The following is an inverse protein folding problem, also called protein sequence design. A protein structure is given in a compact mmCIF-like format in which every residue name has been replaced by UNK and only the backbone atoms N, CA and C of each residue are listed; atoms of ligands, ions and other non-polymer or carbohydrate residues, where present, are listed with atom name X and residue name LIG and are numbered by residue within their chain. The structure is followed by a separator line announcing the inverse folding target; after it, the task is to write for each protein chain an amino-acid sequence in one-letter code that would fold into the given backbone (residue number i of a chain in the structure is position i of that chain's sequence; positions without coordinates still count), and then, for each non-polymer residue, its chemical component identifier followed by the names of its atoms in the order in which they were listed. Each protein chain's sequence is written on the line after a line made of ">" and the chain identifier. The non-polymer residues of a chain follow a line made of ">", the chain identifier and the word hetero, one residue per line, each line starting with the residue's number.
data_IF_560429086209
#
_entry.id   IF_560429086209
#
_cell.length_a   1.000
_cell.length_b   1.000
_cell.length_c   1.000
_cell.angle_alpha   90.00
_cell.angle_beta   90.00
_cell.angle_gamma   90.00
#
_symmetry.space_group_name_H-M   'P 1'
#
loop_
_entity.id
_entity.type
_entity.pdbx_description
1 polymer ?
#
# COMPACT_ATOMS: atom_id res chain seq x y z
N UNK A 1 31.25 -3.91 8.14
CA UNK A 1 30.96 -4.67 7.54
C UNK A 1 29.43 -4.25 7.20
N UNK A 2 29.71 -4.26 5.96
CA UNK A 2 27.89 -3.24 5.05
C UNK A 2 27.27 -4.27 5.33
N UNK A 3 26.12 -4.22 5.90
CA UNK A 3 24.62 -4.73 6.16
C UNK A 3 23.88 -5.03 4.53
N UNK A 4 24.17 -5.21 3.97
CA UNK A 4 23.96 -5.96 2.20
C UNK A 4 22.77 -6.64 2.72
N UNK A 5 21.51 -5.76 3.04
CA UNK A 5 20.14 -6.21 3.28
C UNK A 5 19.71 -6.90 2.09
N UNK A 6 19.90 -8.62 2.29
CA UNK A 6 19.37 -9.57 1.40
C UNK A 6 17.85 -9.22 0.43
N UNK A 7 18.11 -8.31 0.11
CA UNK A 7 16.09 -8.42 -0.74
C UNK A 7 15.91 -9.99 -1.51
N UNK A 8 17.34 -10.64 -1.77
CA UNK A 8 16.97 -11.57 -2.59
C UNK A 8 16.18 -13.42 -1.69
N UNK A 9 16.26 -12.99 -0.43
CA UNK A 9 15.55 -14.24 0.02
C UNK A 9 14.12 -13.72 0.33
N UNK A 10 13.97 -12.88 0.79
CA UNK A 10 12.46 -11.87 1.37
C UNK A 10 11.23 -12.09 -0.32
N UNK A 11 11.87 -11.79 -1.55
CA UNK A 11 11.82 -11.17 -2.82
C UNK A 11 11.73 -12.73 -4.07
N UNK A 12 12.56 -13.55 -3.63
CA UNK A 12 12.98 -14.33 -4.41
C UNK A 12 11.61 -15.30 -4.81
N UNK A 13 11.30 -15.83 -5.79
CA UNK A 13 10.51 -16.36 -6.61
C UNK A 13 9.93 -18.01 -5.97
N UNK A 14 10.90 -18.53 -4.78
CA UNK A 14 10.93 -19.67 -4.18
C UNK A 14 10.62 -19.24 -2.94
N UNK A 15 10.54 -18.12 -2.25
CA UNK A 15 10.16 -17.80 -0.70
C UNK A 15 8.60 -18.03 -1.19
N UNK A 16 8.12 -19.18 0.14
CA UNK A 16 6.53 -19.16 0.00
C UNK A 16 6.45 -18.35 1.20
N UNK A 17 5.66 -17.32 1.46
CA UNK A 17 5.05 -16.42 2.19
C UNK A 17 3.95 -17.28 3.21
N UNK A 18 4.57 -17.45 4.87
CA UNK A 18 3.33 -17.81 5.32
C UNK A 18 2.03 -17.12 5.35
N UNK A 19 0.77 -17.79 5.53
CA UNK A 19 0.00 -17.02 5.69
C UNK A 19 -0.29 -16.26 6.74
N UNK A 20 -0.76 -15.14 7.18
CA UNK A 20 -0.75 -14.52 8.36
C UNK A 20 -2.20 -14.89 9.13
N UNK A 21 -1.42 -15.41 10.48
CA UNK A 21 -2.38 -15.49 11.41
C UNK A 21 -3.05 -14.17 11.93
N UNK A 22 -4.10 -14.07 11.72
CA UNK A 22 -5.26 -12.40 12.29
C UNK A 22 -4.92 -12.62 13.31
N UNK A 23 -4.28 -11.43 13.54
CA UNK A 23 -4.64 -11.00 15.21
C UNK A 23 -6.03 -11.38 15.77
N UNK A 24 -6.22 -11.28 17.28
CA UNK A 24 -7.29 -11.05 17.18
C UNK A 24 -7.98 -9.89 17.65
N UNK A 25 -7.21 -8.68 17.49
CA UNK A 25 -7.35 -7.47 17.13
C UNK A 25 -8.13 -6.83 15.40
N UNK A 26 -7.01 -7.62 14.40
CA UNK A 26 -7.91 -7.80 12.80
C UNK A 26 -8.75 -8.31 12.64
N UNK A 27 -9.18 -9.61 13.40
CA UNK A 27 -10.73 -9.92 13.48
C UNK A 27 -11.59 -9.28 14.36
N UNK A 28 -11.48 -8.54 14.85
CA UNK A 28 -12.26 -7.25 15.97
C UNK A 28 -12.78 -6.32 14.77
N UNK A 29 -11.64 -5.65 13.73
CA UNK A 29 -11.45 -4.78 12.87
C UNK A 29 -12.50 -5.46 11.80
N UNK A 30 -12.75 -6.63 11.12
CA UNK A 30 -13.16 -7.08 10.30
C UNK A 30 -14.28 -7.73 10.57
N UNK A 31 -14.83 -8.13 11.81
CA UNK A 31 -16.26 -7.62 12.18
C UNK A 31 -16.80 -6.52 12.28
N UNK A 32 -16.37 -5.71 12.67
CA UNK A 32 -16.34 -3.99 12.46
C UNK A 32 -16.73 -3.54 11.09
N UNK A 33 -15.92 -3.82 10.22
CA UNK A 33 -16.25 -3.80 8.90
C UNK A 33 -17.36 -4.31 8.46
N UNK A 34 -17.78 -5.64 8.87
CA UNK A 34 -19.25 -6.40 9.47
C UNK A 34 -20.44 -5.43 9.45
N UNK A 35 -20.19 -4.66 9.92
CA UNK A 35 -21.52 -3.77 10.79
C UNK A 35 -21.76 -2.78 9.88
N UNK A 36 -20.64 -2.44 8.89
CA UNK A 36 -20.82 -1.34 7.96
C UNK A 36 -21.51 -2.08 6.77
N UNK A 37 -22.76 -1.73 6.52
CA UNK A 37 -23.64 -2.42 5.82
C UNK A 37 -23.08 -2.20 3.91
N UNK A 38 -23.07 -3.22 3.18
CA UNK A 38 -22.79 -3.16 1.84
C UNK A 38 -23.22 -1.98 0.94
N UNK A 39 -24.46 -1.48 1.51
CA UNK A 39 -25.49 -0.55 0.84
C UNK A 39 -24.56 1.08 1.46
N UNK A 40 -24.34 1.07 2.29
CA UNK A 40 -23.16 2.65 2.65
C UNK A 40 -22.31 2.57 2.00
N UNK A 41 -21.01 1.53 1.44
CA UNK A 41 -20.52 1.62 0.57
C UNK A 41 -20.67 2.09 -0.63
N UNK A 42 -21.03 1.28 -1.32
CA UNK A 42 -21.53 1.61 -2.80
C UNK A 42 -22.62 2.80 -3.02
N UNK A 43 -23.65 3.07 -2.20
CA UNK A 43 -24.34 4.35 -2.58
C UNK A 43 -23.67 5.31 -2.46
N UNK A 44 -22.36 5.95 -1.55
CA UNK A 44 -21.81 6.40 -1.77
C UNK A 44 -20.42 6.87 -3.20
N UNK A 45 -20.01 5.81 -4.03
CA UNK A 45 -19.08 5.91 -4.93
C UNK A 45 -18.17 5.99 -4.29
N UNK A 46 -17.56 5.83 -3.35
CA UNK A 46 -16.14 6.37 -2.77
C UNK A 46 -15.52 5.32 -1.83
N UNK A 47 -14.92 4.32 -1.71
CA UNK A 47 -14.10 3.38 -0.37
C UNK A 47 -13.13 4.71 -0.83
N UNK A 48 -12.73 5.73 -0.22
CA UNK A 48 -11.86 6.84 -0.50
C UNK A 48 -10.85 6.50 0.20
N UNK A 49 -10.87 5.80 1.77
CA UNK A 49 -9.98 5.41 2.44
C UNK A 49 -10.43 4.70 3.45
N UNK A 50 -10.03 3.61 3.95
CA UNK A 50 -9.96 2.65 5.42
C UNK A 50 -8.34 2.92 6.07
N UNK A 51 -8.37 4.39 7.02
CA UNK A 51 -6.90 4.00 7.44
C UNK A 51 -7.07 3.50 9.04
N UNK A 52 -6.29 2.18 9.39
CA UNK A 52 -6.56 1.41 10.56
C UNK A 52 -5.45 2.77 11.79
N UNK A 53 -6.24 3.11 12.71
CA UNK A 53 -5.71 4.04 13.67
C UNK A 53 -4.50 3.43 14.33
N UNK A 54 -4.28 2.21 14.60
CA UNK A 54 -3.22 1.64 15.06
C UNK A 54 -2.26 1.16 14.80
N UNK A 55 -2.37 1.64 13.32
CA UNK A 55 -1.09 0.95 12.00
C UNK A 55 -0.95 2.61 11.60
N UNK A 56 -1.38 3.45 12.39
CA UNK A 56 -0.54 5.13 11.88
C UNK A 56 1.00 4.84 12.42
N UNK A 57 2.09 4.81 11.84
CA UNK A 57 3.35 5.23 12.33
C UNK A 57 2.67 7.14 12.96
N UNK A 58 3.17 7.21 14.16
CA UNK A 58 3.49 8.40 14.70
C UNK A 58 4.76 9.11 14.11
N UNK A 59 4.28 9.62 13.40
CA UNK A 59 5.18 10.43 11.87
C UNK A 59 5.25 12.08 12.23
N UNK A 60 5.86 12.84 12.19
CA UNK A 60 5.79 14.03 12.07
C UNK A 60 5.40 14.64 10.16
N UNK A 61 4.18 14.95 9.92
CA UNK A 61 3.84 15.39 8.85
C UNK A 61 5.11 15.70 7.99
N UNK A 62 5.78 14.63 6.60
CA UNK A 62 6.43 15.04 6.16
C UNK A 62 6.12 16.29 5.35
N UNK A 63 7.19 17.15 5.11
CA UNK A 63 6.95 18.16 3.55
C UNK A 63 6.68 16.98 2.40
N UNK A 64 5.06 17.36 1.81
CA UNK A 64 4.91 16.96 0.40
C UNK A 64 6.27 16.98 -0.38
N UNK A 65 7.20 18.29 -0.36
CA UNK A 65 8.37 18.22 -1.19
C UNK A 65 9.68 16.99 -1.32
N UNK A 66 9.51 16.68 0.17
CA UNK A 66 10.44 15.69 0.55
C UNK A 66 10.15 14.21 0.81
N UNK A 67 8.73 14.10 0.42
CA UNK A 67 8.10 12.59 -0.04
C UNK A 67 8.19 12.07 -0.87
N UNK A 68 9.22 10.78 -1.03
CA UNK A 68 9.41 9.73 -2.11
C UNK A 68 8.37 8.85 -1.81
N UNK A 69 7.35 8.27 -2.87
CA UNK A 69 6.33 7.55 -3.74
C UNK A 69 6.71 6.41 -4.29
N UNK A 70 6.97 5.39 -3.85
CA UNK A 70 6.72 4.21 -5.01
C UNK A 70 5.49 4.11 -5.10
N UNK A 71 5.00 4.17 -6.54
CA UNK A 71 3.61 3.27 -7.17
C UNK A 71 4.20 2.36 -8.00
N UNK A 72 3.69 1.31 -7.69
CA UNK A 72 3.90 -0.12 -7.79
C UNK A 72 2.24 0.00 -9.05
N UNK A 73 2.27 -0.41 -10.47
CA UNK A 73 1.49 -0.22 -11.33
C UNK A 73 1.30 -0.44 -12.42
N UNK A 74 0.98 -1.39 -13.21
CA UNK A 74 1.26 -1.95 -14.63
C UNK A 74 0.71 -1.09 -15.60
N UNK A 75 -0.64 -1.26 -15.16
CA UNK A 75 -1.01 -0.13 -16.44
C UNK A 75 -0.29 1.23 -16.61
N UNK A 76 -0.25 1.78 -17.74
CA UNK A 76 0.22 3.44 -17.96
C UNK A 76 -0.81 4.32 -17.56
N UNK A 77 -2.34 4.33 -18.04
CA UNK A 77 -3.13 4.88 -17.97
C UNK A 77 -3.43 5.57 -16.21
N UNK A 78 -3.54 4.31 -15.28
CA UNK A 78 -3.58 4.28 -14.11
C UNK A 78 -2.65 4.92 -13.63
N UNK A 79 -1.08 4.65 -13.76
CA UNK A 79 0.02 5.28 -12.98
C UNK A 79 0.33 6.50 -13.37
N UNK A 80 0.06 7.07 -14.71
CA UNK A 80 0.52 8.28 -15.14
C UNK A 80 -0.64 9.52 -13.93
N UNK A 81 -1.97 9.17 -14.14
CA UNK A 81 -3.10 9.91 -13.52
C UNK A 81 -2.11 9.65 -11.92
N UNK A 82 -2.31 8.43 -11.36
CA UNK A 82 -1.62 8.36 -9.68
C UNK A 82 -0.47 9.29 -9.59
N UNK A 83 0.71 9.24 -10.46
CA UNK A 83 2.30 10.07 -10.49
C UNK A 83 1.85 11.59 -10.50
N UNK A 84 0.76 11.74 -11.53
CA UNK A 84 0.62 13.31 -11.77
C UNK A 84 0.00 13.78 -10.76
N UNK A 85 -1.17 13.20 -9.69
CA UNK A 85 -1.52 13.87 -9.10
C UNK A 85 -0.17 14.27 -7.88
N UNK A 86 0.43 12.68 -7.83
CA UNK A 86 1.18 13.00 -6.20
C UNK A 86 2.52 14.13 -6.82
N UNK A 87 3.12 14.25 -8.09
CA UNK A 87 3.61 15.41 -8.36
C UNK A 87 3.17 16.73 -8.51
N UNK A 88 1.85 16.57 -8.01
CA UNK A 88 1.32 18.32 -8.77
C UNK A 88 0.79 18.10 -6.29
N UNK A 89 1.25 17.91 -6.05
CA UNK A 89 1.36 17.56 -4.70
C UNK A 89 2.76 17.99 -3.81
N UNK A 90 3.67 18.04 -4.81
CA UNK A 90 5.03 18.04 -4.46
C UNK A 90 5.92 16.84 -4.17
N UNK A 91 5.01 15.55 -4.57
CA UNK A 91 5.45 14.70 -3.71
C UNK A 91 7.32 14.12 -5.14
N UNK A 92 7.97 13.25 -4.96
CA UNK A 92 8.86 13.12 -5.87
C UNK A 92 8.16 11.41 -5.86
N UNK A 93 8.44 10.45 -7.07
CA UNK A 93 7.69 9.33 -7.57
C UNK A 93 8.55 8.76 -8.44
N UNK A 94 8.52 7.37 -7.92
CA UNK A 94 9.45 6.08 -8.82
C UNK A 94 8.09 5.10 -9.10
N UNK A 95 8.03 4.63 -10.34
CA UNK A 95 7.05 3.86 -10.70
C UNK A 95 8.15 1.89 -10.79
N UNK A 96 7.23 1.33 -10.78
CA UNK A 96 7.31 0.03 -10.81
C UNK A 96 6.25 -0.74 -11.17
N UNK A 97 6.63 -1.62 -12.08
CA UNK A 97 5.35 -2.44 -13.08
C UNK A 97 5.12 -3.89 -13.06
N UNK A 98 6.25 -4.35 -12.36
CA UNK A 98 6.67 -6.26 -12.37
C UNK A 98 7.44 -6.45 -10.91
N UNK A 99 7.15 -7.22 -10.32
CA UNK A 99 8.32 -7.71 -8.91
C UNK A 99 9.45 -7.47 -9.57
N UNK A 100 10.27 -7.67 -10.82
CA UNK A 100 11.53 -7.42 -10.53
C UNK A 100 11.76 -5.83 -10.89
N UNK A 101 11.29 -5.11 -10.80
CA UNK A 101 11.37 -3.58 -10.96
C UNK A 101 10.75 -3.28 -9.33
N UNK A 102 9.82 -3.57 -8.75
CA UNK A 102 9.53 -3.56 -7.24
C UNK A 102 10.89 -3.84 -6.49
N UNK A 103 11.64 -4.91 -6.74
CA UNK A 103 12.84 -5.16 -6.11
C UNK A 103 13.86 -4.30 -6.18
N UNK A 104 13.91 -3.56 -7.37
CA UNK A 104 14.84 -3.07 -7.47
C UNK A 104 14.82 -1.54 -6.64
N UNK A 105 13.49 -1.49 -7.10
CA UNK A 105 12.93 0.39 -6.71
C UNK A 105 13.18 0.18 -5.02
N UNK A 106 13.13 -1.18 -3.75
CA UNK A 106 13.36 -0.71 -2.90
C UNK A 106 14.58 -1.32 -2.45
N UNK A 107 15.46 -2.10 -3.43
CA UNK A 107 17.01 -2.27 -2.75
C UNK A 107 17.49 -0.90 -2.69
N UNK A 108 16.94 -0.17 -3.68
CA UNK A 108 17.64 1.29 -3.77
C UNK A 108 17.03 2.32 -2.31
N UNK A 109 18.55 2.51 -1.82
CA UNK A 109 18.72 4.01 -0.36
C UNK A 109 18.15 5.28 -1.04
N UNK A 110 17.92 6.22 -0.72
CA UNK A 110 16.88 6.46 0.26
C UNK A 110 15.11 5.39 0.24
N UNK A 111 15.15 4.61 1.04
CA UNK A 111 13.68 4.04 1.06
C UNK A 111 12.93 4.60 0.79
N UNK A 112 11.42 4.48 -0.06
CA UNK A 112 10.34 5.58 -0.28
C UNK A 112 9.91 5.90 0.87
N UNK A 113 8.97 6.82 1.48
CA UNK A 113 7.93 7.06 2.60
C UNK A 113 6.80 6.35 2.63
N UNK A 114 6.55 6.03 1.36
CA UNK A 114 5.37 5.71 0.89
C UNK A 114 5.25 4.49 0.03
N UNK A 115 4.39 2.80 0.14
CA UNK A 115 4.12 2.20 -1.41
C UNK A 115 2.41 3.07 -1.79
N UNK A 116 2.71 3.18 -2.70
CA UNK A 116 0.87 2.96 -3.27
C UNK A 116 0.93 1.68 -4.24
N UNK A 117 0.33 0.58 -3.80
CA UNK A 117 0.09 -0.58 -4.24
C UNK A 117 -0.76 -1.61 -4.81
N UNK A 118 -0.95 -1.57 -6.33
CA UNK A 118 -2.30 -2.68 -6.88
C UNK A 118 -1.98 -3.70 -6.51
N UNK A 119 -2.96 -4.77 -6.50
CA UNK A 119 -3.10 -5.55 -5.93
C UNK A 119 -2.96 -6.68 -7.28
N UNK A 120 -3.65 -6.26 -8.33
CA UNK A 120 -3.38 -6.96 -9.47
C UNK A 120 -2.08 -6.74 -10.85
N UNK A 121 -1.19 -7.57 -10.56
CA UNK A 121 -0.02 -7.01 -10.75
C UNK A 121 0.10 -8.35 -12.22
N UNK A 122 1.48 -8.28 -13.15
CA UNK A 122 1.40 -9.44 -14.11
C UNK A 122 1.93 -10.46 -13.92
N UNK A 123 3.00 -10.31 -12.71
CA UNK A 123 3.84 -11.65 -12.68
C UNK A 123 3.53 -12.43 -10.76
N UNK A 124 2.60 -11.76 -10.28
CA UNK A 124 2.93 -11.41 -8.96
C UNK A 124 1.62 -10.99 -8.32
N UNK A 125 1.04 -11.16 -7.45
CA UNK A 125 -0.09 -10.52 -6.64
C UNK A 125 0.55 -9.08 -5.43
N UNK A 126 -0.59 -8.34 -5.37
CA UNK A 126 0.15 -6.94 -4.72
C UNK A 126 0.09 -7.69 -2.66
N UNK A 127 -1.44 -8.33 -2.61
CA UNK A 127 -1.23 -9.10 -1.08
C UNK A 127 0.40 -9.96 -0.89
N UNK A 128 0.57 -10.40 -1.69
CA UNK A 128 1.45 -11.05 -1.89
C UNK A 128 3.23 -10.26 -1.61
N UNK A 129 2.76 -9.33 -2.16
CA UNK A 129 4.36 -8.13 -2.34
C UNK A 129 4.10 -7.65 -1.37
N UNK A 130 3.24 -7.11 -0.29
CA UNK A 130 2.55 -5.93 1.04
C UNK A 130 3.28 -7.32 2.20
N UNK A 131 2.97 -8.50 2.12
CA UNK A 131 3.59 -9.35 2.82
C UNK A 131 4.95 -9.87 3.55
N UNK A 132 5.56 -9.75 2.02
CA UNK A 132 7.08 -9.57 1.70
C UNK A 132 7.16 -8.57 2.34
N UNK A 133 7.29 -7.20 2.06
CA UNK A 133 7.29 -5.93 3.10
C UNK A 133 7.42 -6.21 4.30
N UNK A 134 6.14 -6.67 5.22
CA UNK A 134 6.09 -6.60 6.09
C UNK A 134 6.77 -7.36 6.65
N UNK A 135 7.29 -8.69 5.82
CA UNK A 135 8.25 -9.75 6.80
C UNK A 135 9.75 -8.96 6.33
N UNK A 136 9.96 -7.86 5.95
CA UNK A 136 11.08 -7.42 5.84
C UNK A 136 11.70 -6.96 6.94
N UNK A 137 13.51 -6.71 7.42
CA UNK A 137 13.39 -6.09 8.53
C UNK A 137 13.23 -4.63 8.35
N UNK A 138 14.23 -4.10 6.93
CA UNK A 138 14.22 -2.90 6.77
C UNK A 138 13.15 -1.90 6.20
N UNK A 139 11.82 -2.99 5.88
CA UNK A 139 11.15 -2.22 4.90
C UNK A 139 9.22 -2.54 5.40
N UNK A 140 9.81 -3.17 6.76
CA UNK A 140 8.05 -3.77 7.69
C UNK A 140 7.41 -2.52 7.98
N UNK A 141 8.14 -1.36 8.57
CA UNK A 141 7.48 -0.09 9.05
C UNK A 141 7.31 1.33 8.11
N UNK A 142 7.81 0.71 6.28
CA UNK A 142 7.08 1.51 5.21
C UNK A 142 5.62 1.55 5.24
N UNK A 143 4.70 2.92 4.96
CA UNK A 143 3.45 2.82 4.86
C UNK A 143 3.34 2.18 3.54
N UNK A 144 2.10 1.15 3.75
CA UNK A 144 1.98 0.84 2.36
C UNK A 144 0.13 1.10 1.66
N UNK A 145 -0.43 1.70 1.12
CA UNK A 145 -1.80 1.86 0.90
C UNK A 145 -1.72 0.45 -0.34
N UNK A 146 -2.80 0.33 -0.31
CA UNK A 146 -3.48 -0.90 -1.75
C UNK A 146 -4.18 -0.24 -2.53
N UNK A 147 -3.96 0.67 -3.94
CA UNK A 147 -4.90 1.09 -4.94
C UNK A 147 -5.31 -0.55 -5.66
N UNK A 148 -6.43 -0.38 -5.90
CA UNK A 148 -7.47 -1.63 -6.38
C UNK A 148 -8.94 -1.46 -7.40
N UNK A 149 -8.96 -1.64 -8.12
CA UNK A 149 -10.07 -1.95 -9.08
C UNK A 149 -11.34 -2.91 -8.37
N UNK A 150 -10.95 -3.77 -7.41
CA UNK A 150 -11.41 -4.86 -6.50
C UNK A 150 -11.62 -4.27 -5.13
N UNK A 151 -12.95 -3.91 -4.67
CA UNK A 151 -13.79 -3.46 -3.63
C UNK A 151 -14.37 -4.28 -3.08
N UNK A 152 -14.36 -5.56 -2.94
CA UNK A 152 -14.51 -6.49 -2.80
C UNK A 152 -14.25 -6.31 -1.62
N UNK A 153 -15.44 -6.70 -0.22
CA UNK A 153 -15.09 -6.57 1.23
C UNK A 153 -14.41 -7.44 1.62
N UNK A 154 -13.94 -8.92 1.19
CA UNK A 154 -12.79 -9.49 1.66
C UNK A 154 -11.48 -9.29 0.89
N UNK A 155 -11.27 -8.46 0.09
CA UNK A 155 -10.08 -7.70 -0.09
C UNK A 155 -9.27 -6.85 0.25
N UNK A 156 -10.21 -6.23 0.86
CA UNK A 156 -10.20 -5.03 1.64
C UNK A 156 -9.91 -5.57 3.10
N UNK A 157 -10.57 -6.18 4.25
CA UNK A 157 -10.10 -6.81 4.74
C UNK A 157 -9.06 -8.12 4.74
N UNK A 158 -8.53 -8.91 3.41
CA UNK A 158 -7.35 -8.94 3.62
C UNK A 158 -5.91 -7.69 3.89
N UNK A 159 -6.01 -7.24 2.78
CA UNK A 159 -4.87 -6.34 2.57
C UNK A 159 -4.80 -5.30 4.45
N UNK A 160 -5.72 -5.45 4.97
CA UNK A 160 -5.63 -5.02 6.61
C UNK A 160 -5.28 -6.16 7.28
N UNK A 161 -5.70 -7.21 7.36
CA UNK A 161 -4.85 -8.43 7.88
C UNK A 161 -3.23 -8.56 7.80
N UNK A 162 -2.94 -8.35 6.55
CA UNK A 162 -1.71 -8.30 6.12
C UNK A 162 -1.09 -7.08 6.67
N UNK A 163 -1.30 -6.30 7.31
CA UNK A 163 -1.40 -4.89 7.57
C UNK A 163 -0.93 -3.63 6.39
N UNK A 164 -1.67 -3.45 5.42
CA UNK A 164 -1.51 -2.29 5.04
C UNK A 164 -2.09 -1.29 5.83
N UNK A 165 -1.50 -0.12 5.65
CA UNK A 165 -1.96 1.28 6.31
C UNK A 165 -3.05 1.77 5.32
N UNK A 166 -3.61 1.47 4.48
CA UNK A 166 -4.82 2.39 3.47
C UNK A 166 -5.06 1.35 2.62
N UNK A 167 -6.57 1.68 1.75
CA UNK A 167 -7.12 1.18 0.96
C UNK A 167 -7.65 2.30 -0.12
N UNK A 168 -7.49 2.50 -1.43
CA UNK A 168 -8.08 3.00 -2.28
C UNK A 168 -8.70 2.62 -2.89
N UNK A 169 -9.87 2.92 -3.75
CA UNK A 169 -10.61 2.28 -5.01
C UNK A 169 -10.49 3.16 -6.24
N UNK A 170 -9.65 2.40 -7.60
CA UNK A 170 -9.78 2.92 -8.42
C UNK A 170 -11.55 2.95 -9.53
N UNK A 171 -11.56 4.02 -9.80
CA UNK A 171 -10.89 4.75 -10.32
C UNK A 171 -10.29 5.87 -9.33
N UNK A 172 -8.62 6.53 -9.33
CA UNK A 172 -8.33 6.91 -8.16
C UNK A 172 -8.77 8.78 -8.21
N UNK A 173 -9.62 9.26 -7.32
CA UNK A 173 -9.80 10.38 -7.54
C UNK A 173 -8.57 11.58 -7.11
N UNK A 174 -7.67 12.43 -7.46
CA UNK A 174 -6.78 13.21 -6.97
C UNK A 174 -6.79 13.64 -5.54
N UNK A 175 -7.74 13.89 -5.43
CA UNK A 175 -8.31 15.04 -3.84
C UNK A 175 -8.16 13.43 -2.79
N UNK A 176 -8.98 12.68 -3.42
CA UNK A 176 -9.22 11.38 -2.38
C UNK A 176 -8.29 10.21 -2.14
N UNK A 177 -6.92 10.07 -3.27
CA UNK A 177 -5.69 9.63 -2.69
C UNK A 177 -4.96 10.95 -1.98
N UNK A 178 -4.94 11.72 -1.82
CA UNK A 178 -4.13 12.84 -1.39
C UNK A 178 -4.76 12.94 0.41
N UNK A 179 -6.14 12.92 0.81
CA UNK A 179 -6.79 12.76 1.76
C UNK A 179 -6.05 11.83 2.48
N UNK A 180 -6.22 10.48 1.54
CA UNK A 180 -5.87 8.99 2.67
C UNK A 180 -4.49 8.96 2.49
N UNK A 181 -3.66 9.85 1.54
CA UNK A 181 -2.19 9.80 1.94
C UNK A 181 -1.63 10.61 3.63
N UNK A 182 -2.18 11.78 3.53
CA UNK A 182 -2.23 12.75 4.65
C UNK A 182 -2.83 11.83 5.34
N UNK A 183 -3.81 11.37 5.49
CA UNK A 183 -4.55 10.15 6.86
C UNK A 183 -3.02 9.08 7.31
N UNK A 184 -2.54 8.31 6.65
CA UNK A 184 -1.51 7.34 6.71
C UNK A 184 -0.14 8.38 7.03
N UNK A 185 0.54 9.05 6.43
CA UNK A 185 2.03 9.97 6.99
C UNK A 185 1.30 10.48 7.50
N UNK A 186 0.28 11.74 7.79
CA UNK A 186 0.53 12.99 8.32
C UNK A 186 0.43 12.53 9.60
N UNK A 187 -0.68 11.28 10.46
CA UNK A 187 -1.24 11.21 11.67
C UNK A 187 -0.15 11.66 12.52
#
# INVERSE_FOLDING_TARGET
>A
MSDELDFTTHFSPKYTVPEPVPSAEAKRDIDQLGLIGESALKDKGYFTHIVLEKNRPVRKLLDPTKMRVLVVEDDDGSAMVTEKSLQTYGCQTRRARNLGEIVEALAVKPFPHLVLLDIMLPDTNGFDVLNRIRQHPALKNIPVMMLTALGERKDVARGLMLGANGYVTKPVLPSALLEAIETVVGG
#
